data_IF_403318102191
#
_entry.id   IF_403318102191
#
_cell.length_a   1.000
_cell.length_b   1.000
_cell.length_c   1.000
_cell.angle_alpha   90.00
_cell.angle_beta   90.00
_cell.angle_gamma   90.00
#
_symmetry.space_group_name_H-M   'P 1'
#
loop_
_entity.id
_entity.type
_entity.pdbx_description
1 polymer ?
#
# COMPACT_ATOMS: atom_id res chain seq x y z
N UNK A 1 -14.71 59.29 -7.91
CA UNK A 1 -14.30 59.90 -8.83
C UNK A 1 -12.38 60.37 -8.68
N UNK A 2 -11.41 59.49 -9.29
CA UNK A 2 -10.21 59.11 -9.78
C UNK A 2 -9.86 58.21 -10.61
N UNK A 3 -9.61 59.29 -11.77
CA UNK A 3 -8.77 58.91 -12.95
C UNK A 3 -7.89 57.82 -12.53
N UNK A 4 -7.46 57.32 -13.26
CA UNK A 4 -6.79 57.57 -15.22
C UNK A 4 -6.55 56.41 -15.71
N UNK A 5 -6.46 56.41 -16.78
CA UNK A 5 -6.50 55.26 -18.17
C UNK A 5 -4.78 54.74 -18.12
N UNK A 6 -4.72 53.87 -19.10
CA UNK A 6 -4.01 52.97 -19.65
C UNK A 6 -3.10 53.76 -21.38
N UNK A 7 -2.40 53.95 -21.01
CA UNK A 7 -1.61 54.07 -22.67
C UNK A 7 -0.18 53.56 -22.62
N UNK A 8 0.02 52.59 -23.92
CA UNK A 8 0.82 51.58 -24.15
C UNK A 8 2.17 52.48 -24.43
N UNK A 9 3.17 51.73 -24.24
CA UNK A 9 4.55 52.20 -24.66
C UNK A 9 4.69 52.29 -26.15
N UNK A 10 5.46 52.99 -26.95
CA UNK A 10 5.67 53.40 -28.47
C UNK A 10 6.71 51.97 -28.50
N UNK A 11 6.81 51.65 -30.45
CA UNK A 11 7.81 50.72 -30.67
C UNK A 11 9.32 51.20 -30.82
N UNK A 12 10.28 49.89 -30.82
CA UNK A 12 11.74 50.70 -30.51
C UNK A 12 11.81 50.44 -31.76
N UNK A 13 13.16 51.53 -32.26
CA UNK A 13 13.62 51.80 -33.58
C UNK A 13 15.31 51.41 -33.41
N UNK A 14 15.42 50.73 -34.25
CA UNK A 14 16.34 49.83 -35.35
C UNK A 14 18.14 50.71 -34.59
N UNK A 15 18.57 50.74 -33.76
CA UNK A 15 19.72 51.34 -33.66
C UNK A 15 21.08 49.93 -32.61
N UNK A 16 20.39 48.68 -32.48
CA UNK A 16 21.05 47.69 -31.94
C UNK A 16 21.17 46.45 -32.60
N UNK A 17 21.52 46.58 -33.94
CA UNK A 17 22.57 46.18 -34.59
C UNK A 17 23.38 45.49 -35.08
N UNK A 18 25.04 45.60 -34.24
CA UNK A 18 26.20 45.28 -34.28
C UNK A 18 26.47 44.46 -33.16
N UNK A 19 26.91 42.77 -33.43
CA UNK A 19 27.24 41.88 -34.47
C UNK A 19 28.64 41.89 -34.01
N UNK A 20 29.36 41.06 -33.29
CA UNK A 20 30.56 40.59 -33.71
C UNK A 20 31.86 40.79 -32.78
N UNK A 21 32.11 40.14 -31.55
CA UNK A 21 33.28 39.52 -31.34
C UNK A 21 33.35 38.61 -30.23
N UNK A 22 33.33 36.90 -30.54
CA UNK A 22 32.78 36.42 -29.34
C UNK A 22 34.49 36.02 -29.19
N UNK A 23 34.70 36.40 -28.13
CA UNK A 23 36.13 35.23 -27.54
C UNK A 23 36.66 34.17 -27.65
N UNK A 24 37.51 33.24 -28.62
CA UNK A 24 37.76 32.05 -29.01
C UNK A 24 38.12 30.98 -27.51
N UNK A 25 37.71 30.11 -27.09
CA UNK A 25 38.13 29.24 -26.43
C UNK A 25 39.21 28.82 -26.46
N UNK A 26 39.92 29.06 -25.13
CA UNK A 26 41.23 28.16 -24.60
C UNK A 26 41.13 27.08 -24.36
N UNK A 27 41.08 25.81 -25.45
CA UNK A 27 41.62 24.49 -25.57
C UNK A 27 42.05 24.20 -24.37
N UNK A 28 42.45 24.00 -23.26
CA UNK A 28 43.20 23.64 -22.11
C UNK A 28 42.42 22.42 -21.02
N UNK A 29 41.70 21.33 -22.16
CA UNK A 29 40.88 20.48 -21.10
C UNK A 29 42.00 19.48 -20.91
N UNK A 30 42.80 19.66 -19.80
CA UNK A 30 43.71 18.47 -19.05
C UNK A 30 43.45 17.29 -18.49
N UNK A 31 43.57 16.44 -19.12
CA UNK A 31 43.69 14.96 -18.69
C UNK A 31 42.61 14.71 -18.00
N UNK A 32 41.61 13.85 -18.37
CA UNK A 32 41.11 12.51 -17.88
C UNK A 32 42.13 11.79 -16.78
N UNK A 33 41.84 12.05 -15.38
CA UNK A 33 42.15 11.67 -14.10
C UNK A 33 41.24 10.62 -13.76
N UNK A 34 41.58 9.33 -14.91
CA UNK A 34 40.77 7.73 -14.19
C UNK A 34 41.63 7.64 -13.09
N UNK A 35 41.31 7.93 -12.03
CA UNK A 35 41.68 7.52 -11.09
C UNK A 35 40.87 7.15 -10.17
N UNK A 36 40.02 5.79 -10.17
CA UNK A 36 39.29 5.67 -9.08
C UNK A 36 39.45 5.66 -7.20
N UNK A 37 38.88 7.22 -7.31
CA UNK A 37 38.32 7.33 -5.84
C UNK A 37 37.49 5.84 -5.08
N UNK A 38 37.82 4.74 -5.48
CA UNK A 38 37.44 3.40 -4.58
C UNK A 38 37.46 4.43 -3.70
N UNK A 39 36.28 4.52 -3.21
CA UNK A 39 35.63 5.16 -2.16
C UNK A 39 35.83 3.95 -0.68
N UNK A 40 36.76 4.66 -0.21
CA UNK A 40 36.64 3.78 1.41
C UNK A 40 35.54 3.51 1.91
N UNK A 41 34.84 2.62 1.39
CA UNK A 41 33.84 1.59 2.30
C UNK A 41 34.56 1.25 3.09
N UNK A 42 34.70 2.52 4.09
CA UNK A 42 35.24 1.97 5.31
C UNK A 42 34.33 0.88 6.08
N UNK A 43 35.04 -0.20 5.89
CA UNK A 43 33.93 -1.74 6.36
C UNK A 43 34.47 -1.38 8.20
N UNK A 44 33.24 -0.64 8.50
CA UNK A 44 32.60 -0.65 9.78
C UNK A 44 31.89 -1.67 9.85
N UNK A 45 32.13 -3.07 9.89
CA UNK A 45 31.47 -4.28 10.01
C UNK A 45 31.05 -3.97 11.74
N UNK A 46 30.45 -2.61 12.41
CA UNK A 46 29.82 -2.72 13.51
C UNK A 46 29.19 -3.32 13.86
N UNK A 47 28.76 -3.81 15.71
CA UNK A 47 28.25 -4.73 15.99
C UNK A 47 26.87 -3.93 16.49
N UNK A 48 26.41 -3.11 15.27
CA UNK A 48 25.18 -1.95 15.52
C UNK A 48 24.41 -2.88 14.14
N UNK A 49 24.36 -4.20 13.82
CA UNK A 49 23.95 -5.06 12.38
C UNK A 49 22.29 -5.60 13.54
N UNK A 50 21.97 -4.76 14.42
CA UNK A 50 20.89 -5.32 14.73
C UNK A 50 19.36 -4.30 15.05
N UNK A 51 18.39 -5.59 13.90
CA UNK A 51 17.38 -4.30 13.64
C UNK A 51 16.97 -3.37 14.99
N UNK A 52 16.41 -2.41 14.51
CA UNK A 52 15.74 -1.96 15.53
C UNK A 52 14.52 -1.95 16.03
N UNK A 53 14.19 -1.80 16.97
CA UNK A 53 12.43 -2.07 17.56
C UNK A 53 11.95 -1.30 16.80
N UNK A 54 11.90 -0.17 15.79
CA UNK A 54 10.70 0.18 14.68
C UNK A 54 10.81 -0.46 13.83
N UNK A 55 12.35 -1.14 13.30
CA UNK A 55 12.15 -2.15 12.11
C UNK A 55 11.44 -3.69 12.50
N UNK A 56 11.53 -3.82 13.72
CA UNK A 56 10.91 -5.24 14.29
C UNK A 56 9.38 -5.03 14.19
N UNK A 57 9.10 -3.76 14.78
CA UNK A 57 7.48 -3.21 14.81
C UNK A 57 7.03 -3.59 13.55
N UNK A 58 7.55 -2.85 11.72
CA UNK A 58 7.59 -2.36 10.90
C UNK A 58 7.41 -4.16 9.90
N UNK A 59 8.09 -4.73 10.69
CA UNK A 59 8.31 -6.27 10.22
C UNK A 59 6.75 -7.15 10.52
N UNK A 60 6.71 -7.05 11.88
CA UNK A 60 5.56 -7.30 12.67
C UNK A 60 4.30 -6.96 11.83
N UNK A 61 4.36 -5.36 11.64
CA UNK A 61 3.12 -5.06 10.98
C UNK A 61 2.78 -5.42 9.63
N UNK A 62 4.26 -5.69 8.74
CA UNK A 62 4.24 -6.35 7.18
C UNK A 62 3.33 -7.41 7.40
N UNK A 63 3.99 -8.21 8.95
CA UNK A 63 3.35 -10.11 8.31
C UNK A 63 2.07 -10.06 8.36
N UNK A 64 1.46 -8.64 9.25
CA UNK A 64 -0.08 -8.79 9.87
C UNK A 64 -0.97 -8.58 8.84
N UNK A 65 -0.39 -7.64 7.41
CA UNK A 65 -1.02 -7.41 6.44
C UNK A 65 -0.78 -8.29 5.71
N UNK A 66 0.37 -8.55 4.97
CA UNK A 66 0.30 -9.99 4.23
C UNK A 66 -0.43 -11.29 4.68
N UNK A 67 -0.91 -11.39 5.94
CA UNK A 67 -1.84 -12.52 6.41
C UNK A 67 -3.33 -11.71 5.92
N UNK A 68 -3.80 -10.95 6.51
CA UNK A 68 -4.76 -10.12 5.95
C UNK A 68 -4.95 -10.03 3.76
N UNK A 69 -4.20 -9.70 3.78
CA UNK A 69 -4.03 -10.02 2.00
C UNK A 69 -4.19 -11.31 1.71
N UNK A 70 -3.95 -12.35 2.33
CA UNK A 70 -4.01 -13.83 1.55
C UNK A 70 -5.84 -14.28 2.22
N UNK A 71 -6.04 -13.60 3.42
CA UNK A 71 -7.23 -13.78 3.53
C UNK A 71 -8.33 -12.81 2.81
N UNK A 72 -7.84 -11.86 1.92
CA UNK A 72 -8.65 -11.12 1.19
C UNK A 72 -9.13 -11.70 -0.38
N UNK A 73 -7.60 -12.26 -0.55
CA UNK A 73 -7.72 -13.09 -1.82
C UNK A 73 -9.05 -14.29 -1.59
N UNK A 74 -8.77 -15.10 -0.48
CA UNK A 74 -9.80 -16.32 -0.14
C UNK A 74 -11.21 -15.59 -0.58
N UNK A 75 -11.50 -14.89 0.41
CA UNK A 75 -13.08 -14.62 0.12
C UNK A 75 -13.51 -13.59 -1.32
N UNK A 76 -12.34 -12.95 -1.88
CA UNK A 76 -12.84 -12.70 -3.01
C UNK A 76 -13.71 -13.90 -4.54
N UNK A 77 -13.11 -15.01 -3.98
CA UNK A 77 -13.70 -16.50 -4.51
C UNK A 77 -14.87 -16.65 -4.50
N UNK A 78 -15.91 -15.65 -3.59
CA UNK A 78 -16.63 -15.80 -3.22
C UNK A 78 -18.16 -14.96 -3.93
N UNK A 79 -18.79 -15.72 -4.71
CA UNK A 79 -19.70 -14.53 -5.43
C UNK A 79 -20.91 -14.05 -4.53
N UNK A 80 -20.96 -13.28 -3.45
CA UNK A 80 -21.94 -12.93 -2.95
C UNK A 80 -21.61 -11.83 -2.52
N UNK A 81 -21.88 -10.51 -3.70
CA UNK A 81 -21.46 -9.00 -3.77
C UNK A 81 -21.39 -8.53 -2.38
N UNK A 82 -22.70 -8.60 -1.66
CA UNK A 82 -22.74 -7.65 -0.23
C UNK A 82 -21.78 -8.45 1.34
N UNK A 83 -21.89 -9.92 0.90
CA UNK A 83 -21.35 -10.38 2.45
C UNK A 83 -20.08 -10.51 1.52
N UNK A 84 -19.23 -10.29 0.70
CA UNK A 84 -18.09 -10.22 0.54
C UNK A 84 -17.74 -8.50 1.22
N UNK A 85 -18.00 -7.10 0.88
CA UNK A 85 -17.46 -6.15 1.11
C UNK A 85 -18.01 -5.94 2.84
N UNK A 86 -18.98 -6.60 3.41
CA UNK A 86 -18.71 -6.52 4.87
C UNK A 86 -17.77 -7.42 5.30
N UNK A 87 -17.56 -8.79 4.26
CA UNK A 87 -16.53 -9.06 5.22
C UNK A 87 -15.04 -8.91 4.82
N UNK A 88 -14.75 -8.01 4.39
CA UNK A 88 -13.15 -7.19 3.73
C UNK A 88 -13.44 -6.28 5.03
N UNK A 89 -14.46 -5.24 4.99
CA UNK A 89 -14.64 -4.52 5.94
C UNK A 89 -14.37 -4.80 6.89
N UNK A 90 -14.80 -6.17 7.40
CA UNK A 90 -14.56 -6.74 8.77
C UNK A 90 -12.83 -7.25 9.03
N UNK A 91 -12.29 -7.80 8.08
CA UNK A 91 -10.90 -8.35 7.96
C UNK A 91 -10.22 -7.11 8.09
N UNK A 92 -10.22 -6.05 7.12
CA UNK A 92 -9.74 -4.55 7.48
C UNK A 92 -10.19 -3.97 8.60
N UNK A 93 -11.16 -4.15 9.47
CA UNK A 93 -11.06 -3.67 10.83
C UNK A 93 -10.77 -4.28 11.80
N UNK A 94 -9.98 -5.58 11.73
CA UNK A 94 -9.22 -7.09 12.37
C UNK A 94 -7.54 -6.48 11.98
N UNK A 95 -7.66 -6.19 11.01
CA UNK A 95 -6.29 -6.03 10.40
C UNK A 95 -5.81 -4.36 11.02
N UNK A 96 -6.64 -3.34 11.18
CA UNK A 96 -6.41 -2.38 11.63
C UNK A 96 -5.96 -1.93 13.47
N UNK A 97 -7.22 -2.97 13.91
CA UNK A 97 -6.70 -3.25 15.26
C UNK A 97 -5.51 -4.30 15.47
N UNK A 98 -4.57 -5.08 14.85
CA UNK A 98 -3.81 -5.55 14.81
C UNK A 98 -2.56 -4.39 14.95
N UNK A 99 -2.06 -3.48 13.74
CA UNK A 99 -1.56 -2.86 13.77
C UNK A 99 -1.55 -1.64 14.61
N UNK A 100 -3.00 -1.23 14.68
CA UNK A 100 -3.01 -0.36 15.89
C UNK A 100 -2.31 -1.06 18.08
N UNK A 101 -2.13 -2.21 17.85
CA UNK A 101 -1.66 -2.78 19.06
C UNK A 101 0.06 -2.64 18.76
N UNK A 102 0.24 -3.03 17.08
CA UNK A 102 2.04 -2.94 16.95
C UNK A 102 2.65 -1.58 17.32
N UNK A 103 2.26 -0.58 16.90
CA UNK A 103 2.27 0.40 17.01
C UNK A 103 2.01 1.70 18.52
N UNK A 104 1.36 0.86 19.46
CA UNK A 104 0.80 1.18 20.76
C UNK A 104 -0.54 2.13 20.40
N UNK A 105 -1.34 2.66 19.60
CA UNK A 105 -2.04 2.86 19.06
C UNK A 105 -3.54 2.75 19.93
N UNK A 106 -4.08 3.93 20.45
CA UNK A 106 -5.54 3.36 21.22
C UNK A 106 -6.19 3.01 19.62
N UNK A 107 -7.33 1.85 20.17
CA UNK A 107 -7.98 1.55 19.11
C UNK A 107 -9.98 1.62 19.45
N UNK A 108 -10.49 2.85 18.17
CA UNK A 108 -11.55 2.67 18.05
C UNK A 108 -12.57 1.73 16.82
N UNK A 109 -13.28 0.90 17.45
CA UNK A 109 -13.94 0.43 15.88
C UNK A 109 -14.60 1.51 14.97
N UNK A 110 -15.18 2.31 15.74
CA UNK A 110 -15.75 3.43 14.97
C UNK A 110 -15.25 3.99 13.98
N UNK A 111 -13.70 4.70 14.47
CA UNK A 111 -13.13 5.51 14.26
C UNK A 111 -12.18 4.42 12.99
N UNK A 112 -11.92 3.36 13.45
CA UNK A 112 -11.51 2.20 11.99
C UNK A 112 -12.10 2.32 10.96
N UNK A 113 -13.31 1.93 11.21
CA UNK A 113 -14.82 1.62 9.83
C UNK A 113 -14.64 3.50 9.24
N UNK A 114 -14.91 3.85 9.95
CA UNK A 114 -15.03 5.25 9.39
C UNK A 114 -14.04 5.89 8.46
N UNK A 115 -12.54 5.50 8.86
CA UNK A 115 -11.36 5.97 8.09
C UNK A 115 -11.17 4.73 6.78
N UNK A 116 -11.72 3.62 7.20
CA UNK A 116 -11.51 2.23 6.08
C UNK A 116 -12.74 3.08 4.91
N UNK A 117 -13.77 3.42 5.23
CA UNK A 117 -15.35 3.56 4.37
C UNK A 117 -14.53 4.23 3.50
N UNK A 118 -13.95 5.85 4.57
CA UNK A 118 -13.55 7.09 3.71
C UNK A 118 -12.99 6.96 2.46
N UNK A 119 -11.94 5.86 2.49
CA UNK A 119 -10.92 5.22 1.97
C UNK A 119 -11.49 4.70 0.34
N UNK A 120 -12.23 4.21 0.90
CA UNK A 120 -13.44 3.31 -0.76
C UNK A 120 -13.44 4.56 -1.94
N UNK A 121 -13.78 5.73 -2.02
CA UNK A 121 -14.26 6.31 -2.95
C UNK A 121 -12.24 5.98 -4.03
N UNK A 122 -11.50 5.85 -3.02
CA UNK A 122 -10.02 6.07 -3.86
C UNK A 122 -10.14 5.07 -4.91
N UNK A 123 -10.93 3.44 -4.87
CA UNK A 123 -10.73 2.59 -5.17
C UNK A 123 -11.25 2.38 -6.47
N UNK A 124 -12.40 3.39 -6.84
CA UNK A 124 -13.65 3.45 -7.90
C UNK A 124 -12.65 4.02 -9.13
N UNK A 125 -11.55 5.08 -9.31
CA UNK A 125 -11.21 5.50 -10.36
C UNK A 125 -10.18 4.13 -11.40
N UNK A 126 -9.46 3.96 -10.38
CA UNK A 126 -8.48 2.50 -10.43
C UNK A 126 -9.14 1.35 -11.44
N UNK A 127 -10.93 1.16 -10.70
CA UNK A 127 -11.36 0.03 -11.72
C UNK A 127 -11.56 0.33 -13.16
N UNK A 128 -11.98 1.75 -13.24
CA UNK A 128 -12.71 2.43 -14.17
C UNK A 128 -11.59 2.65 -15.43
N UNK A 129 -10.20 2.72 -14.70
CA UNK A 129 -8.70 2.68 -15.91
C UNK A 129 -9.01 1.71 -16.63
N UNK A 130 -9.20 0.34 -15.88
CA UNK A 130 -9.87 -1.29 -16.54
C UNK A 130 -11.04 -1.21 -17.52
N UNK A 131 -12.03 -0.22 -16.88
CA UNK A 131 -13.32 -0.27 -17.68
C UNK A 131 -13.21 0.52 -18.96
N UNK A 132 -11.75 1.07 -19.00
CA UNK A 132 -11.83 1.72 -20.76
C UNK A 132 -11.11 0.68 -21.57
N UNK A 133 -10.31 -0.31 -21.06
CA UNK A 133 -9.98 -1.34 -21.96
C UNK A 133 -11.57 -1.89 -22.60
N UNK A 134 -11.74 -1.34 -23.89
CA UNK A 134 -13.38 -1.50 -24.20
C UNK A 134 -13.63 -2.57 -24.86
N UNK A 135 -13.02 -3.62 -24.89
CA UNK A 135 -12.81 -4.87 -25.51
C UNK A 135 -13.42 -6.21 -25.28
N UNK A 136 -13.44 -6.40 -23.60
CA UNK A 136 -13.94 -7.70 -23.52
C UNK A 136 -15.25 -7.55 -23.41
N UNK A 137 -15.74 -6.94 -24.34
CA UNK A 137 -17.95 -7.11 -24.52
C UNK A 137 -18.07 -8.29 -25.33
N UNK A 138 -17.30 -8.69 -25.61
CA UNK A 138 -18.26 -10.37 -26.94
C UNK A 138 -17.92 -11.87 -26.37
N UNK A 139 -17.28 -12.03 -25.76
CA UNK A 139 -17.05 -13.55 -24.89
C UNK A 139 -17.47 -13.61 -23.77
N UNK A 140 -18.70 -14.06 -22.92
CA UNK A 140 -19.04 -14.12 -21.47
C UNK A 140 -18.44 -15.44 -21.04
N UNK A 141 -17.72 -15.90 -21.78
CA UNK A 141 -16.77 -17.33 -21.14
C UNK A 141 -15.24 -17.41 -21.09
N UNK A 142 -14.49 -16.13 -22.02
CA UNK A 142 -13.06 -15.68 -21.52
C UNK A 142 -13.13 -14.67 -20.50
N UNK A 143 -14.13 -13.75 -20.12
CA UNK A 143 -13.76 -13.28 -19.22
C UNK A 143 -14.32 -13.68 -17.98
N UNK A 144 -14.85 -14.71 -17.49
CA UNK A 144 -14.72 -15.55 -16.35
C UNK A 144 -13.07 -16.18 -15.35
N UNK A 145 -12.29 -16.35 -16.51
CA UNK A 145 -10.87 -16.42 -15.92
C UNK A 145 -10.25 -15.76 -15.52
N UNK A 146 -10.41 -14.41 -16.12
CA UNK A 146 -10.01 -13.14 -15.41
C UNK A 146 -11.09 -12.66 -14.84
N UNK A 147 -12.10 -13.06 -14.68
CA UNK A 147 -12.92 -12.50 -13.52
C UNK A 147 -12.50 -13.08 -11.77
N UNK A 148 -12.58 -14.40 -12.12
CA UNK A 148 -11.92 -15.27 -10.57
C UNK A 148 -10.95 -14.59 -9.99
N UNK A 149 -9.63 -14.74 -10.68
CA UNK A 149 -8.50 -14.52 -10.69
C UNK A 149 -8.37 -12.96 -9.96
N UNK A 150 -8.42 -12.10 -11.15
CA UNK A 150 -8.68 -10.66 -11.11
C UNK A 150 -9.73 -9.70 -9.76
N UNK A 151 -10.38 -10.68 -9.28
CA UNK A 151 -11.52 -10.17 -8.13
C UNK A 151 -10.54 -10.38 -7.28
N UNK A 152 -9.95 -11.70 -6.82
CA UNK A 152 -9.30 -12.14 -5.07
C UNK A 152 -7.96 -11.02 -5.76
N UNK A 153 -7.29 -11.00 -6.64
CA UNK A 153 -6.02 -9.99 -6.91
C UNK A 153 -6.30 -8.96 -6.55
N UNK A 154 -7.23 -7.98 -6.82
CA UNK A 154 -7.70 -6.93 -6.56
C UNK A 154 -7.84 -6.95 -4.92
N UNK A 155 -8.68 -7.33 -4.44
CA UNK A 155 -9.54 -7.57 -3.23
C UNK A 155 -7.76 -7.68 -1.92
N UNK A 156 -7.13 -8.60 -2.59
CA UNK A 156 -5.77 -8.59 -1.44
C UNK A 156 -5.12 -7.11 -1.98
N UNK A 157 -4.91 -6.49 -3.07
CA UNK A 157 -4.25 -5.65 -3.47
C UNK A 157 -4.62 -4.46 -2.68
N UNK A 158 -6.19 -4.25 -2.28
CA UNK A 158 -6.73 -3.40 -1.93
C UNK A 158 -6.43 -3.16 -0.15
N UNK A 159 -6.35 -4.32 0.11
CA UNK A 159 -6.27 -4.59 1.76
C UNK A 159 -5.03 -4.43 2.18
N UNK A 160 -3.92 -5.03 0.96
CA UNK A 160 -2.52 -4.03 0.88
C UNK A 160 -2.17 -2.53 1.36
N UNK A 161 -2.78 -1.99 0.10
CA UNK A 161 -2.78 -0.42 0.01
C UNK A 161 -3.65 0.11 1.21
N UNK A 162 -4.55 -0.50 1.87
CA UNK A 162 -5.15 -0.05 3.51
C UNK A 162 -3.84 -0.67 4.32
N UNK A 163 -3.78 -1.30 4.83
CA UNK A 163 -1.89 -1.83 5.81
C UNK A 163 -1.33 -0.43 5.55
N UNK A 164 -1.03 -0.51 4.27
CA UNK A 164 0.18 0.52 4.18
C UNK A 164 -0.07 1.77 4.46
N UNK A 165 -1.23 2.73 4.05
CA UNK A 165 -1.95 3.34 4.65
C UNK A 165 -1.96 3.86 6.42
N UNK A 166 -2.11 3.05 7.25
CA UNK A 166 -2.14 3.00 8.65
C UNK A 166 -0.51 2.89 8.96
N UNK A 167 0.12 1.47 8.29
CA UNK A 167 1.37 1.75 8.89
C UNK A 167 1.89 2.66 8.84
N UNK A 168 2.24 3.80 7.45
CA UNK A 168 2.55 4.49 7.33
C UNK A 168 2.19 6.15 8.15
N UNK A 169 1.10 5.98 8.61
CA UNK A 169 0.35 6.90 9.46
C UNK A 169 0.79 6.88 10.70
N UNK A 170 0.90 5.48 11.23
CA UNK A 170 1.45 5.41 12.83
C UNK A 170 2.87 5.32 12.74
N UNK A 171 3.62 5.23 11.96
CA UNK A 171 5.03 5.60 11.89
C UNK A 171 5.25 7.26 11.67
N UNK A 172 4.53 7.80 11.70
CA UNK A 172 4.29 9.08 12.01
C UNK A 172 3.96 10.24 13.04
N UNK A 173 3.27 9.17 13.70
CA UNK A 173 2.55 9.43 15.19
C UNK A 173 1.26 9.34 15.33
N UNK A 174 0.55 8.97 13.90
CA UNK A 174 -0.56 9.41 13.78
C UNK A 174 -2.02 8.76 14.78
N UNK A 175 -2.67 9.33 14.85
CA UNK A 175 -3.87 8.27 15.38
C UNK A 175 -5.05 7.65 14.30
N UNK A 176 -6.54 6.72 14.57
CA UNK A 176 -7.41 6.69 14.25
C UNK A 176 -8.27 8.18 13.76
N UNK A 177 -8.02 8.93 14.69
CA UNK A 177 -8.77 10.11 14.76
C UNK A 177 -8.29 11.44 14.27
N UNK A 178 -7.32 11.35 13.43
CA UNK A 178 -6.57 12.33 12.86
C UNK A 178 -5.76 12.13 11.25
N UNK A 179 -6.47 11.03 10.94
CA UNK A 179 -5.88 10.47 9.45
C UNK A 179 -6.50 11.74 8.40
N UNK A 180 -5.60 12.19 7.87
CA UNK A 180 -5.47 13.25 6.69
C UNK A 180 -5.90 12.44 5.71
N UNK A 181 -7.37 12.55 5.06
CA UNK A 181 -7.71 12.11 4.04
C UNK A 181 -7.14 11.82 2.72
N UNK A 182 -6.84 13.43 2.60
CA UNK A 182 -5.84 13.81 1.18
C UNK A 182 -5.03 12.31 0.83
N UNK A 183 -3.78 12.95 2.29
CA UNK A 183 -2.49 12.47 2.00
C UNK A 183 -2.88 10.72 2.12
N UNK A 184 -3.49 10.15 2.85
CA UNK A 184 -4.39 8.50 2.64
C UNK A 184 -4.66 8.48 1.25
N UNK A 185 -5.88 9.27 1.11
CA UNK A 185 -5.84 8.63 -0.78
C UNK A 185 -4.49 8.58 -1.44
N UNK A 186 -3.50 9.66 -1.79
CA UNK A 186 -2.31 9.70 -2.39
C UNK A 186 -1.49 8.57 -1.88
N UNK A 187 -1.40 8.05 -0.57
CA UNK A 187 -0.49 6.93 -0.12
C UNK A 187 -1.27 5.45 -0.69
N UNK A 188 -2.55 5.44 -0.59
CA UNK A 188 -3.12 4.67 -1.29
C UNK A 188 -3.33 4.17 -2.63
N UNK A 189 -3.76 5.30 -3.56
CA UNK A 189 -2.79 4.80 -4.91
C UNK A 189 -1.80 4.58 -5.37
N UNK A 190 -0.84 4.75 -4.54
CA UNK A 190 0.59 4.39 -4.34
C UNK A 190 1.01 2.91 -4.41
N UNK A 191 0.45 3.19 -2.56
CA UNK A 191 0.20 1.22 -2.66
C UNK A 191 -0.56 0.21 -3.08
N UNK A 192 -1.55 0.97 -3.59
CA UNK A 192 -2.69 0.03 -4.79
C UNK A 192 -1.97 -0.83 -6.04
N UNK A 193 -1.35 -0.38 -6.18
CA UNK A 193 -0.17 -0.07 -7.72
C UNK A 193 0.80 -1.68 -7.18
N UNK A 194 1.41 -1.23 -6.11
CA UNK A 194 2.32 -2.29 -5.27
C UNK A 194 1.68 -4.06 -4.79
N UNK A 195 0.61 -3.46 -4.42
CA UNK A 195 -0.21 -4.15 -4.16
C UNK A 195 -0.46 -5.22 -5.04
N UNK A 196 -0.85 -4.63 -6.33
CA UNK A 196 -1.45 -6.01 -7.10
C UNK A 196 -0.26 -6.48 -7.19
N UNK A 197 0.54 -6.18 -7.67
CA UNK A 197 2.03 -7.11 -7.70
C UNK A 197 2.45 -8.01 -6.54
N UNK A 198 2.35 -7.38 -5.47
CA UNK A 198 2.41 -8.49 -4.01
C UNK A 198 0.94 -9.33 -4.32
N UNK A 199 0.47 -8.87 -4.45
CA UNK A 199 -0.92 -10.08 -4.21
C UNK A 199 -0.72 -11.07 -5.07
N UNK A 200 -0.34 -10.47 -6.55
CA UNK A 200 0.18 -11.64 -7.32
C UNK A 200 1.06 -12.78 -7.05
N UNK A 201 2.47 -12.14 -6.77
CA UNK A 201 3.50 -13.33 -5.88
C UNK A 201 2.75 -13.78 -4.94
N UNK A 202 2.24 -13.25 -3.96
CA UNK A 202 1.20 -14.21 -2.82
C UNK A 202 0.48 -15.30 -3.72
N UNK A 203 -0.36 -15.02 -4.35
CA UNK A 203 -0.96 -16.03 -4.63
C UNK A 203 -0.33 -17.11 -5.96
N UNK A 204 1.07 -16.82 -6.48
CA UNK A 204 1.15 -17.92 -7.38
C UNK A 204 2.45 -18.91 -6.02
N UNK A 205 2.49 -18.38 -4.76
CA UNK A 205 2.85 -19.32 -3.89
C UNK A 205 2.38 -19.78 -2.73
N UNK A 206 0.74 -19.11 -3.21
CA UNK A 206 -0.10 -20.28 -2.35
C UNK A 206 -0.57 -21.29 -3.36
N UNK A 207 -0.94 -20.74 -4.72
CA UNK A 207 -1.46 -21.88 -5.23
C UNK A 207 -0.06 -23.23 -5.73
N UNK A 208 1.13 -22.59 -5.42
CA UNK A 208 1.97 -23.81 -5.36
C UNK A 208 2.34 -24.49 -4.31
N UNK A 209 1.47 -24.11 -3.47
CA UNK A 209 1.36 -24.44 -1.67
C UNK A 209 -0.16 -24.83 -1.67
N UNK A 210 -0.31 -26.03 -2.23
CA UNK A 210 -1.69 -26.78 -2.39
C UNK A 210 -3.11 -26.57 -1.00
N UNK A 211 -3.96 -26.17 -1.03
CA UNK A 211 -5.24 -25.91 0.34
C UNK A 211 -4.64 -26.07 1.62
N UNK A 212 -4.34 -25.26 2.49
CA UNK A 212 -4.47 -25.72 4.18
C UNK A 212 -5.96 -25.61 4.17
N UNK A 213 -6.68 -26.44 4.68
CA UNK A 213 -7.75 -26.47 5.19
C UNK A 213 -8.26 -25.25 5.99
N UNK A 214 -8.99 -24.47 5.85
CA UNK A 214 -9.71 -22.96 6.70
C UNK A 214 -10.24 -23.90 8.19
N UNK A 215 -9.33 -23.54 8.86
CA UNK A 215 -9.83 -24.38 10.52
C UNK A 215 -8.45 -24.72 11.82
N UNK A 216 -7.18 -23.77 11.38
CA UNK A 216 -6.41 -24.20 12.09
C UNK A 216 -6.07 -22.56 12.73
N UNK A 217 -7.05 -21.13 12.51
CA UNK A 217 -6.84 -20.60 14.09
C UNK A 217 -7.57 -21.26 15.03
N UNK A 218 -6.61 -21.41 16.04
CA UNK A 218 -6.83 -21.79 17.61
C UNK A 218 -7.98 -22.70 18.03
N UNK A 219 -7.18 -23.66 17.72
CA UNK A 219 -7.44 -25.11 19.07
C UNK A 219 -5.97 -25.24 20.01
N UNK A 220 -5.32 -24.57 20.16
CA UNK A 220 -4.02 -24.57 21.46
C UNK A 220 -4.04 -23.16 21.94
N UNK A 221 -5.32 -23.51 23.29
CA UNK A 221 -4.84 -22.69 24.38
C UNK A 221 -6.34 -23.43 25.40
N UNK A 222 -6.29 -24.43 25.63
CA UNK A 222 -6.88 -25.39 26.78
C UNK A 222 -6.38 -26.46 27.19
N UNK A 223 -5.30 -26.82 28.39
CA UNK A 223 -4.96 -27.91 29.22
C UNK A 223 -5.77 -28.25 30.13
N UNK A 224 -6.92 -28.78 29.84
CA UNK A 224 -7.83 -29.32 30.68
C UNK A 224 -8.53 -30.38 30.73
N UNK A 225 -7.80 -31.38 31.19
CA UNK A 225 -8.44 -33.00 32.30
C UNK A 225 -9.69 -33.54 31.22
N UNK A 226 -8.59 -34.63 31.01
CA UNK A 226 -9.72 -35.68 31.04
C UNK A 226 -10.41 -36.51 32.02
N UNK A 227 -11.79 -36.28 32.15
CA UNK A 227 -12.51 -37.84 32.37
C UNK A 227 -12.16 -38.48 33.76
N UNK A 228 -13.55 -39.73 34.12
CA UNK A 228 -14.14 -39.29 34.81
C UNK A 228 -14.29 -40.77 36.11
N UNK A 229 -15.50 -40.45 36.57
CA UNK A 229 -15.73 -41.52 37.88
C UNK A 229 -17.15 -41.01 38.07
N UNK A 230 -18.35 -41.93 37.72
CA UNK A 230 -19.34 -42.22 38.48
C UNK A 230 -18.92 -43.39 39.62
N UNK A 231 -19.80 -42.84 40.93
CA UNK A 231 -19.88 -44.07 42.09
C UNK A 231 -21.20 -43.72 42.54
N UNK A 232 -21.72 -44.77 43.27
CA UNK A 232 -22.84 -44.45 43.72
C UNK A 232 -23.49 -44.82 44.88
N UNK A 233 -24.35 -43.84 45.83
CA UNK A 233 -24.95 -43.87 47.06
C UNK A 233 -24.41 -43.99 47.88
N UNK A 234 -25.17 -44.30 49.16
CA UNK A 234 -26.61 -44.60 49.75
C UNK A 234 -27.63 -44.48 49.62
#
# INVERSE_FOLDING_TARGET
MTDDAHAEPPPRSSSDLDRGDEPIPDGRDDGRDNGGDNGRDDGDGGADDLPTVADLIHAEAQSLVRGNVIAAMAIGLVPVPVVDVASVVGLSVRMVHGLSQCYGVPFSNEAARAALIALIPAVLPVTAVGSMASAVKSVPIVGSVVGAGGVSLLSGAVVYALGQVFIRHYERGGTLHDIKLDAARAHFKSALAQGRQVASRMRDRVDGVGPRPAGSADAARSPAGEHPRAESQP
#
